data_IF_881378088732
#
_entry.id   IF_881378088732
#
_cell.length_a   1.000
_cell.length_b   1.000
_cell.length_c   1.000
_cell.angle_alpha   90.00
_cell.angle_beta   90.00
_cell.angle_gamma   90.00
#
_symmetry.space_group_name_H-M   'P 1'
#
loop_
_entity.id
_entity.type
_entity.pdbx_description
1 polymer ?
#
# COMPACT_ATOMS: atom_id res chain seq x y z
N UNK A 1 -1.45 4.51 -4.98
CA UNK A 1 -0.27 3.77 -4.02
C UNK A 1 0.97 4.48 -4.60
N UNK A 2 1.82 4.53 -3.95
CA UNK A 2 2.98 5.32 -4.02
C UNK A 2 4.57 4.34 -3.90
N UNK A 3 5.27 4.40 -4.51
CA UNK A 3 6.68 3.97 -4.12
C UNK A 3 7.90 4.57 -4.35
N UNK A 4 8.58 5.01 -3.53
CA UNK A 4 9.72 6.22 -3.51
C UNK A 4 10.83 5.65 -2.66
N UNK A 5 12.01 6.31 -3.37
CA UNK A 5 13.40 5.82 -2.61
C UNK A 5 13.49 6.51 -1.16
N UNK A 6 13.23 5.68 -0.15
CA UNK A 6 13.58 5.81 0.74
C UNK A 6 14.75 7.59 0.73
N UNK A 7 15.91 7.52 0.45
CA UNK A 7 17.32 7.96 1.03
C UNK A 7 16.30 9.63 0.29
N UNK A 8 16.50 9.45 -0.95
CA UNK A 8 16.34 10.44 -2.06
C UNK A 8 14.45 11.16 -1.38
N UNK A 9 13.85 10.37 -1.86
CA UNK A 9 11.95 10.67 -1.50
C UNK A 9 12.07 10.60 -2.64
N UNK A 10 12.51 10.14 -4.20
CA UNK A 10 12.36 10.21 -5.73
C UNK A 10 11.30 9.07 -5.79
N UNK A 11 10.05 9.61 -6.38
CA UNK A 11 9.11 8.70 -6.49
C UNK A 11 9.42 7.81 -7.85
N UNK A 12 9.80 6.25 -7.71
CA UNK A 12 9.88 5.17 -8.51
C UNK A 12 8.88 4.36 -8.94
N UNK A 13 7.79 4.58 -8.62
CA UNK A 13 6.24 3.77 -8.97
C UNK A 13 5.16 4.48 -8.30
N UNK A 14 4.08 4.89 -9.39
CA UNK A 14 2.64 5.33 -8.37
C UNK A 14 1.67 4.51 -9.62
N UNK A 15 0.52 4.36 -8.88
CA UNK A 15 -0.60 3.85 -9.70
C UNK A 15 -2.00 4.14 -8.53
N UNK A 16 -2.63 4.78 -9.48
CA UNK A 16 -4.26 4.76 -9.01
C UNK A 16 -5.22 3.48 -9.16
N UNK A 17 -4.83 2.33 -9.23
CA UNK A 17 -5.26 1.11 -9.53
C UNK A 17 -5.83 0.76 -8.18
N UNK A 18 -6.98 -0.49 -8.06
CA UNK A 18 -7.58 -0.82 -6.70
C UNK A 18 -6.87 -2.30 -6.28
N UNK A 19 -5.68 -2.13 -6.07
CA UNK A 19 -5.25 -3.42 -5.32
C UNK A 19 -5.98 -4.24 -4.48
N UNK A 20 -6.82 -3.80 -3.78
CA UNK A 20 -7.57 -4.29 -2.58
C UNK A 20 -8.60 -5.37 -2.88
N UNK A 21 -9.19 -5.63 -4.65
CA UNK A 21 -10.01 -6.54 -5.41
C UNK A 21 -9.51 -8.21 -4.83
N UNK A 22 -9.71 -8.84 -4.56
CA UNK A 22 -9.75 -10.13 -3.89
C UNK A 22 -10.13 -11.28 -5.16
N UNK A 23 -9.22 -12.54 -5.07
CA UNK A 23 -9.32 -13.45 -6.77
C UNK A 23 -8.94 -12.88 -7.49
N UNK A 24 -8.72 -11.95 -8.16
CA UNK A 24 -7.69 -11.66 -9.33
C UNK A 24 -6.22 -11.32 -9.21
N UNK A 25 -5.25 -11.18 -9.63
CA UNK A 25 -4.30 -11.40 -9.90
C UNK A 25 -3.68 -9.93 -10.46
N UNK A 26 -3.22 -9.25 -10.20
CA UNK A 26 -3.06 -7.53 -9.85
C UNK A 26 -1.56 -7.28 -10.45
N UNK A 27 -1.18 -6.77 -11.71
CA UNK A 27 -0.06 -6.72 -12.15
C UNK A 27 0.77 -5.03 -11.92
N UNK A 28 2.08 -5.16 -11.77
CA UNK A 28 2.43 -4.22 -11.27
C UNK A 28 4.06 -3.82 -12.21
N UNK A 29 4.28 -2.95 -12.87
CA UNK A 29 5.20 -2.72 -13.52
C UNK A 29 6.33 -1.71 -12.83
N UNK A 30 6.90 -2.14 -12.16
CA UNK A 30 8.53 -1.65 -11.37
C UNK A 30 9.53 -1.58 -12.04
N UNK A 31 9.93 -0.21 -12.08
CA UNK A 31 11.51 -0.16 -12.29
C UNK A 31 12.26 -0.63 -11.68
N UNK A 32 13.10 -1.22 -12.49
CA UNK A 32 14.50 -2.99 -11.86
C UNK A 32 15.44 -1.73 -11.13
N UNK A 33 15.51 -0.54 -11.32
CA UNK A 33 16.17 0.70 -10.32
C UNK A 33 15.93 0.76 -8.64
N UNK A 34 14.53 -0.14 -8.45
CA UNK A 34 13.73 -0.29 -7.39
C UNK A 34 14.89 -1.19 -6.46
N UNK A 35 15.60 -2.46 -6.85
CA UNK A 35 15.97 -3.28 -6.57
C UNK A 35 17.60 -2.63 -6.66
N UNK A 36 17.94 -1.86 -6.29
CA UNK A 36 18.93 -0.78 -5.87
C UNK A 36 19.24 0.00 -4.42
N UNK A 37 17.97 0.69 -4.15
CA UNK A 37 17.77 0.86 -3.20
C UNK A 37 17.80 0.42 -1.89
N UNK A 38 18.20 0.90 -0.98
CA UNK A 38 18.93 0.04 0.45
C UNK A 38 17.33 0.28 1.25
N UNK A 39 15.92 1.21 0.96
CA UNK A 39 14.80 1.33 1.31
C UNK A 39 14.45 1.78 0.69
N UNK A 40 12.52 0.95 0.64
CA UNK A 40 11.74 1.81 -0.06
C UNK A 40 10.52 2.49 1.09
N UNK A 41 10.37 3.57 0.87
CA UNK A 41 8.89 4.20 1.45
C UNK A 41 7.66 3.76 0.62
N UNK A 42 6.81 3.22 1.30
CA UNK A 42 5.23 3.23 0.20
C UNK A 42 4.42 3.54 1.16
N UNK A 43 3.61 4.41 0.15
CA UNK A 43 2.14 5.19 0.60
C UNK A 43 0.97 4.70 -0.04
N UNK A 44 0.00 4.42 0.55
CA UNK A 44 -1.30 3.84 0.18
C UNK A 44 -2.57 4.62 0.42
N UNK A 45 -3.50 4.95 -0.01
CA UNK A 45 -4.14 6.05 0.15
C UNK A 45 -5.50 5.27 0.01
N UNK A 46 -6.19 4.81 0.98
CA UNK A 46 -7.37 4.08 0.77
C UNK A 46 -8.67 4.86 1.66
N UNK A 47 -9.78 4.23 1.67
CA UNK A 47 -11.07 4.86 2.11
C UNK A 47 -11.94 3.79 2.48
N UNK A 48 -12.68 3.33 3.69
CA UNK A 48 -13.35 2.65 4.27
C UNK A 48 -15.12 3.31 4.40
N UNK A 49 -16.04 2.22 3.71
CA UNK A 49 -17.14 3.13 4.56
C UNK A 49 -17.58 3.02 5.88
N UNK A 50 -17.13 1.56 6.50
CA UNK A 50 -17.31 1.32 7.87
C UNK A 50 -15.94 1.77 9.05
N UNK A 51 -15.88 2.02 9.72
CA UNK A 51 -15.17 2.18 10.94
C UNK A 51 -14.41 0.19 11.24
N UNK A 52 -12.68 0.83 10.86
CA UNK A 52 -11.80 0.31 11.18
C UNK A 52 -11.42 0.15 12.81
N UNK A 53 -11.75 -1.20 13.16
CA UNK A 53 -10.27 -0.91 14.54
C UNK A 53 -9.25 -1.67 14.31
N UNK A 54 -8.27 -1.66 14.88
CA UNK A 54 -6.92 -2.72 14.63
C UNK A 54 -6.23 -2.83 13.30
N UNK A 55 -6.86 -2.16 12.66
CA UNK A 55 -6.20 -2.50 10.61
C UNK A 55 -4.90 -2.40 10.44
N UNK A 56 -4.55 -3.71 10.29
CA UNK A 56 -3.33 -3.88 9.70
C UNK A 56 -3.67 -4.53 8.57
N UNK A 57 -1.66 -4.74 7.99
CA UNK A 57 -1.74 -5.72 6.41
C UNK A 57 -0.56 -6.70 7.40
N UNK A 58 -1.17 -7.70 6.49
CA UNK A 58 0.38 -8.85 6.33
C UNK A 58 0.73 -8.09 4.60
N UNK A 59 1.76 -8.92 5.01
CA UNK A 59 2.01 -8.64 3.45
C UNK A 59 3.62 -9.91 3.38
N UNK A 60 3.58 -11.19 2.30
CA UNK A 60 3.83 -12.04 2.12
C UNK A 60 4.62 -11.56 0.18
N UNK A 61 6.20 -11.96 0.19
CA UNK A 61 7.39 -11.42 -0.97
C UNK A 61 7.31 -13.17 -1.27
N UNK A 62 7.14 -13.77 -2.65
CA UNK A 62 7.42 -14.68 -3.19
C UNK A 62 8.05 -14.47 -4.32
N UNK A 63 9.26 -15.75 -4.39
CA UNK A 63 9.88 -15.77 -5.74
C UNK A 63 10.04 -17.19 -6.24
N UNK A 64 9.43 -17.42 -7.39
CA UNK A 64 8.94 -18.50 -7.82
C UNK A 64 7.84 -19.79 -6.56
N UNK A 65 7.36 -19.13 -5.86
CA UNK A 65 6.72 -19.74 -4.88
C UNK A 65 7.74 -20.23 -4.22
N UNK A 66 8.53 -19.25 -3.65
CA UNK A 66 9.34 -19.46 -2.23
C UNK A 66 8.85 -18.05 -1.61
N UNK A 67 8.87 -17.93 -0.31
CA UNK A 67 8.74 -17.21 0.65
C UNK A 67 10.21 -16.28 0.72
N UNK A 68 10.48 -15.20 -0.07
CA UNK A 68 12.13 -14.52 0.46
C UNK A 68 12.34 -13.29 1.34
N UNK A 69 11.09 -12.90 1.77
CA UNK A 69 10.72 -12.13 3.14
C UNK A 69 9.94 -12.67 4.17
N UNK A 70 10.43 -12.88 5.28
CA UNK A 70 9.26 -13.03 6.58
C UNK A 70 8.50 -12.03 6.98
N UNK A 71 6.65 -13.08 7.37
CA UNK A 71 6.05 -12.11 7.71
C UNK A 71 5.70 -10.79 7.83
N UNK A 72 5.86 -9.89 7.39
CA UNK A 72 5.78 -7.99 7.78
C UNK A 72 4.22 -7.87 7.75
N UNK A 73 4.09 -7.56 8.95
CA UNK A 73 3.41 -6.54 9.74
C UNK A 73 3.35 -5.20 9.72
N UNK A 74 2.54 -4.30 8.85
CA UNK A 74 2.92 -2.91 8.83
C UNK A 74 1.50 -2.63 9.42
N UNK A 75 1.42 -1.62 10.51
CA UNK A 75 -0.08 -1.13 11.34
C UNK A 75 -0.19 -0.01 10.38
N UNK A 76 -0.78 0.46 10.16
CA UNK A 76 -1.23 1.39 9.48
C UNK A 76 -2.67 2.07 10.15
N UNK A 77 -2.04 2.90 10.03
CA UNK A 77 -2.75 4.74 10.19
C UNK A 77 -4.31 5.03 9.56
N UNK A 78 -5.58 4.41 10.08
CA UNK A 78 -6.14 4.89 9.35
C UNK A 78 -6.84 6.35 10.03
N UNK A 79 -6.56 7.59 9.58
CA UNK A 79 -7.50 8.81 9.97
C UNK A 79 -9.14 8.33 9.03
N UNK A 80 -9.99 8.45 10.06
CA UNK A 80 -11.51 8.44 10.11
C UNK A 80 -11.90 9.95 9.45
N UNK A 81 -12.17 10.27 8.30
CA UNK A 81 -12.83 11.43 7.99
C UNK A 81 -14.50 11.10 7.97
N UNK A 82 -15.12 11.11 8.87
CA UNK A 82 -16.93 10.98 8.52
C UNK A 82 -16.94 12.24 7.96
N UNK A 83 -17.89 12.15 6.57
CA UNK A 83 -18.52 12.86 5.65
C UNK A 83 -19.88 13.36 6.36
N UNK A 84 -20.23 13.17 7.67
CA UNK A 84 -21.22 13.51 8.38
C UNK A 84 -21.74 15.31 8.55
N UNK A 85 -21.44 15.76 7.51
CA UNK A 85 -21.40 17.23 7.75
C UNK A 85 -21.55 17.34 6.15
N UNK A 86 -22.86 17.82 5.67
CA UNK A 86 -23.51 18.91 5.06
C UNK A 86 -25.02 18.34 4.34
N UNK A 87 -26.02 18.28 5.68
CA UNK A 87 -27.33 18.39 5.29
C UNK A 87 -27.77 19.34 6.11
N UNK A 88 -27.68 20.44 5.41
CA UNK A 88 -28.17 21.59 5.69
C UNK A 88 -29.46 21.54 4.40
N UNK A 89 -30.98 21.94 5.19
CA UNK A 89 -31.91 21.90 4.76
C UNK A 89 -32.06 23.44 4.55
#
# INVERSE_FOLDING_TARGET
MNLRDADSGKILWQSTDDFSVPDVEHEAHVPRKILKCKSVSREINFSSKEQLENFWLEQEVFLRDQSIESECFITVWAHYFSNDVLNFS
#
